data_IF_518714064293
#
_entry.id   IF_518714064293
#
_cell.length_a   1.000
_cell.length_b   1.000
_cell.length_c   1.000
_cell.angle_alpha   90.00
_cell.angle_beta   90.00
_cell.angle_gamma   90.00
#
_symmetry.space_group_name_H-M   'P 1'
#
loop_
_entity.id
_entity.type
_entity.pdbx_description
1 polymer ?
#
# COMPACT_ATOMS: atom_id res chain seq x y z
N UNK A 1 23.59 14.73 -11.25
CA UNK A 1 22.79 14.69 -10.00
C UNK A 1 21.30 14.81 -10.94
N UNK A 2 20.23 13.90 -10.47
CA UNK A 2 18.82 14.28 -10.55
C UNK A 2 18.05 15.15 -9.67
N UNK A 3 17.52 15.81 -10.66
CA UNK A 3 17.08 16.83 -9.93
C UNK A 3 15.26 16.52 -8.79
N UNK A 4 15.25 15.06 -9.33
CA UNK A 4 13.73 14.77 -8.54
C UNK A 4 13.96 14.30 -6.92
N UNK A 5 13.45 14.08 -6.20
CA UNK A 5 13.57 13.49 -4.82
C UNK A 5 13.70 12.30 -5.59
N UNK A 6 14.39 11.31 -4.48
CA UNK A 6 14.78 10.59 -3.94
C UNK A 6 14.05 9.76 -2.47
N UNK A 7 13.49 8.97 -2.95
CA UNK A 7 12.70 8.23 -1.58
C UNK A 7 13.25 6.86 -1.32
N UNK A 8 13.48 6.43 -0.40
CA UNK A 8 14.08 5.07 -0.04
C UNK A 8 13.05 4.47 0.62
N UNK A 9 12.21 3.68 0.49
CA UNK A 9 11.50 2.94 1.27
C UNK A 9 12.02 1.48 1.23
N UNK A 10 12.27 1.38 2.84
CA UNK A 10 12.97 -0.22 3.31
C UNK A 10 12.58 -1.13 4.31
N UNK A 11 12.75 -2.49 3.75
CA UNK A 11 11.98 -3.04 4.58
C UNK A 11 13.29 -3.44 5.78
N UNK A 12 13.39 -2.74 6.81
CA UNK A 12 14.12 -3.14 7.86
C UNK A 12 13.88 -3.76 8.82
N UNK A 13 12.49 -4.13 9.21
CA UNK A 13 12.16 -4.69 10.53
C UNK A 13 11.31 -5.65 10.25
N UNK A 14 10.75 -5.77 8.91
CA UNK A 14 8.87 -6.58 8.84
C UNK A 14 7.93 -5.85 9.06
N UNK A 15 6.57 -7.23 8.99
CA UNK A 15 5.57 -6.94 10.12
C UNK A 15 4.97 -7.91 10.98
N UNK A 16 4.17 -7.78 11.54
CA UNK A 16 3.25 -8.62 12.39
C UNK A 16 2.18 -9.32 11.61
N UNK A 17 1.72 -8.72 10.87
CA UNK A 17 0.77 -8.94 9.97
C UNK A 17 0.75 -9.98 8.68
N UNK A 18 -0.04 -10.76 8.09
CA UNK A 18 0.37 -11.90 7.08
C UNK A 18 -1.17 -11.36 5.58
N UNK A 19 -1.64 -10.13 6.08
CA UNK A 19 -2.52 -9.84 5.17
C UNK A 19 -2.93 -10.69 3.87
N UNK A 20 -3.74 -11.47 3.78
CA UNK A 20 -4.12 -11.82 2.24
C UNK A 20 -4.05 -10.62 1.51
N UNK A 21 -4.51 -9.49 1.48
CA UNK A 21 -4.86 -8.37 0.58
C UNK A 21 -3.65 -7.88 0.53
N UNK A 22 -2.25 -7.79 1.14
CA UNK A 22 -1.14 -7.12 0.85
C UNK A 22 -0.41 -7.13 -0.27
N UNK A 23 -0.83 -5.93 -1.14
CA UNK A 23 0.11 -5.58 -2.25
C UNK A 23 1.70 -6.44 -2.66
N UNK A 24 2.33 -5.83 -0.83
CA UNK A 24 3.95 -6.57 -1.14
C UNK A 24 3.79 -8.22 -1.17
N UNK A 25 2.70 -8.80 -0.66
CA UNK A 25 2.49 -10.09 -0.46
C UNK A 25 3.60 -10.53 1.01
N UNK A 26 3.79 -11.70 1.20
CA UNK A 26 4.14 -12.40 2.68
C UNK A 26 6.23 -12.70 2.02
N UNK A 27 6.64 -11.77 3.11
CA UNK A 27 7.65 -11.45 2.91
C UNK A 27 8.15 -12.32 4.43
N UNK A 28 9.51 -13.14 4.59
CA UNK A 28 9.96 -13.06 6.00
C UNK A 28 10.11 -12.27 6.81
N UNK A 29 10.45 -12.05 7.85
CA UNK A 29 10.45 -10.80 8.66
C UNK A 29 12.36 -11.07 8.94
N UNK A 30 13.12 -10.00 8.21
CA UNK A 30 14.67 -9.93 8.87
C UNK A 30 14.74 -8.45 9.23
N UNK A 31 15.73 -8.56 10.09
CA UNK A 31 16.44 -7.20 10.46
C UNK A 31 17.33 -7.00 9.41
N UNK A 32 17.58 -5.82 8.76
CA UNK A 32 18.87 -5.26 8.03
C UNK A 32 20.00 -5.73 8.95
N UNK A 33 21.09 -5.62 8.65
CA UNK A 33 22.49 -5.02 8.86
C UNK A 33 22.30 -3.99 10.36
N UNK A 34 23.08 -3.84 11.28
CA UNK A 34 23.02 -2.29 11.77
C UNK A 34 24.35 -1.67 10.46
N UNK A 35 23.43 -0.57 10.59
CA UNK A 35 24.16 0.84 9.68
C UNK A 35 23.97 0.90 8.54
N UNK A 36 23.17 -0.20 8.22
CA UNK A 36 22.33 -0.51 6.49
C UNK A 36 21.83 0.53 6.06
N UNK A 37 21.19 2.04 7.33
CA UNK A 37 20.44 2.38 7.33
C UNK A 37 21.41 4.37 6.43
N UNK A 38 22.12 4.54 7.03
CA UNK A 38 22.82 5.17 6.90
C UNK A 38 24.04 4.81 5.57
N UNK A 39 24.52 3.40 5.43
CA UNK A 39 24.87 3.10 4.33
C UNK A 39 23.85 3.37 2.81
N UNK A 40 22.88 3.04 2.83
CA UNK A 40 22.07 3.75 2.08
C UNK A 40 21.49 4.78 1.65
N UNK A 41 21.71 5.81 2.47
CA UNK A 41 21.57 7.38 2.49
C UNK A 41 23.02 7.45 1.69
N UNK A 42 24.08 6.74 2.58
CA UNK A 42 25.64 7.56 1.93
C UNK A 42 25.52 6.90 0.25
N UNK A 43 24.87 5.61 -0.22
CA UNK A 43 25.05 5.06 -1.19
C UNK A 43 24.76 6.19 -2.09
N UNK A 44 23.30 6.84 -2.02
CA UNK A 44 22.44 7.46 -2.94
C UNK A 44 23.09 8.82 -2.96
N UNK A 45 23.22 9.24 -1.64
CA UNK A 45 23.41 10.93 -1.84
C UNK A 45 24.37 11.74 -3.20
N UNK A 46 25.60 11.06 -3.52
CA UNK A 46 26.21 11.76 -4.17
C UNK A 46 25.60 11.61 -5.91
N UNK A 47 24.26 11.43 -6.03
CA UNK A 47 23.54 11.46 -7.44
C UNK A 47 22.69 11.93 -7.20
N UNK A 48 22.06 12.15 -6.10
CA UNK A 48 20.08 12.93 -5.76
C UNK A 48 20.65 14.05 -4.87
N UNK A 49 20.00 14.90 -5.07
CA UNK A 49 19.81 16.39 -4.16
C UNK A 49 19.30 16.29 -3.26
N UNK A 50 18.08 15.75 -2.69
CA UNK A 50 17.56 15.00 -2.08
C UNK A 50 17.09 13.79 -1.67
N UNK A 51 17.48 13.14 -0.58
CA UNK A 51 17.45 11.61 -0.43
C UNK A 51 16.80 11.53 1.03
N UNK A 52 14.81 11.10 0.59
CA UNK A 52 13.91 10.87 1.85
C UNK A 52 14.05 9.73 1.64
N UNK A 53 14.20 9.04 3.57
CA UNK A 53 14.80 7.64 4.21
C UNK A 53 13.39 7.20 5.03
N UNK A 54 12.87 6.41 4.88
CA UNK A 54 11.62 5.48 5.52
C UNK A 54 12.28 3.85 5.75
N UNK A 55 12.22 3.61 6.90
CA UNK A 55 13.20 2.28 7.66
C UNK A 55 12.32 1.25 7.89
N UNK A 56 10.77 1.57 6.97
CA UNK A 56 9.53 0.77 6.86
C UNK A 56 8.84 0.62 5.42
N UNK A 57 8.68 -0.32 5.19
CA UNK A 57 8.18 -0.57 3.69
C UNK A 57 6.86 -1.32 4.03
N UNK A 58 6.38 -2.03 5.22
CA UNK A 58 5.55 -3.08 5.53
C UNK A 58 4.71 -2.56 7.00
N UNK A 59 5.31 -2.16 7.72
CA UNK A 59 4.47 -1.62 9.02
C UNK A 59 5.25 -0.43 9.20
N UNK A 60 4.75 0.53 9.93
CA UNK A 60 5.78 1.50 10.55
C UNK A 60 5.80 1.07 11.67
N UNK A 61 6.37 1.61 12.40
CA UNK A 61 6.48 1.81 13.66
C UNK A 61 6.95 0.20 14.57
N UNK A 62 7.47 -0.95 13.57
CA UNK A 62 7.57 -2.73 14.26
C UNK A 62 8.68 -2.71 14.86
N UNK A 63 9.77 -1.86 14.97
CA UNK A 63 10.86 -2.07 15.97
C UNK A 63 10.53 -1.68 17.00
N UNK A 64 11.27 -1.53 18.22
CA UNK A 64 10.94 -1.92 19.53
C UNK A 64 11.47 -0.16 19.67
N UNK A 65 12.33 0.54 19.52
CA UNK A 65 13.16 1.48 19.21
C UNK A 65 12.52 2.51 18.26
N UNK A 66 11.12 2.44 18.04
CA UNK A 66 10.42 3.00 16.90
C UNK A 66 11.00 4.88 17.38
N UNK A 67 10.87 5.57 18.26
CA UNK A 67 10.91 6.79 18.45
C UNK A 67 12.20 7.47 18.12
N UNK A 68 13.55 6.66 18.91
CA UNK A 68 15.17 6.80 17.75
C UNK A 68 14.95 5.97 16.91
N UNK A 69 13.89 5.33 16.04
CA UNK A 69 13.99 5.12 14.45
C UNK A 69 13.56 6.03 13.42
N UNK A 70 12.51 6.98 14.28
CA UNK A 70 11.65 7.87 13.80
C UNK A 70 12.80 9.08 13.10
N UNK A 71 13.34 9.35 14.74
CA UNK A 71 14.51 10.64 14.63
C UNK A 71 15.88 10.39 14.14
N UNK A 72 15.93 9.10 14.25
CA UNK A 72 17.09 8.80 12.74
C UNK A 72 16.75 9.13 11.38
N UNK A 73 15.60 8.56 10.82
CA UNK A 73 15.00 8.35 9.67
C UNK A 73 14.78 9.60 9.44
N UNK A 74 14.47 11.19 9.77
CA UNK A 74 14.66 12.25 9.56
C UNK A 74 16.08 13.30 9.67
N UNK A 75 17.42 12.63 10.66
CA UNK A 75 18.16 13.08 10.68
C UNK A 75 19.48 12.43 9.54
N UNK A 76 18.63 10.91 8.63
CA UNK A 76 19.40 10.54 7.95
C UNK A 76 19.14 11.04 6.37
N UNK A 77 17.70 11.90 6.43
CA UNK A 77 17.30 12.46 5.05
C UNK A 77 17.92 14.08 4.51
N UNK A 78 18.28 13.75 3.45
CA UNK A 78 18.79 14.68 3.25
C UNK A 78 17.90 15.33 1.91
N UNK A 79 18.02 17.47 1.97
CA UNK A 79 17.19 18.12 1.41
C UNK A 79 15.77 17.98 1.58
N UNK A 80 14.78 16.92 2.55
CA UNK A 80 14.02 16.82 2.64
C UNK A 80 13.73 16.03 4.12
N UNK A 81 12.76 15.32 4.24
CA UNK A 81 12.11 14.47 5.81
C UNK A 81 10.97 14.02 5.18
N UNK A 82 11.01 12.63 5.84
CA UNK A 82 9.75 11.47 5.95
C UNK A 82 8.64 12.33 6.54
N UNK A 83 7.90 12.19 5.94
CA UNK A 83 6.11 12.52 6.57
C UNK A 83 5.52 11.61 7.22
N UNK A 84 5.31 11.27 8.36
CA UNK A 84 3.92 10.60 8.86
C UNK A 84 2.49 10.60 8.17
N UNK A 85 2.41 9.54 7.96
CA UNK A 85 1.31 9.24 7.16
C UNK A 85 0.49 8.79 8.33
N UNK A 86 -1.07 8.62 7.79
CA UNK A 86 -2.47 8.19 8.45
C UNK A 86 -1.78 6.72 8.76
N UNK A 87 -0.71 5.83 8.22
CA UNK A 87 -0.37 4.79 8.65
C UNK A 87 0.24 4.45 9.99
N UNK A 88 -0.09 3.91 11.04
CA UNK A 88 0.21 3.87 11.96
C UNK A 88 -0.20 1.97 12.64
N UNK A 89 1.09 1.52 13.03
CA UNK A 89 0.58 -0.18 13.85
C UNK A 89 0.06 -0.07 14.52
N UNK A 90 -1.73 -0.94 14.38
CA UNK A 90 -2.24 -1.09 15.10
C UNK A 90 -1.96 -2.52 16.49
N UNK A 91 -0.94 -2.93 15.79
CA UNK A 91 -0.41 -4.14 16.67
C UNK A 91 0.51 -3.47 18.03
N UNK A 92 0.88 -2.33 17.74
CA UNK A 92 1.76 -1.75 18.93
C UNK A 92 0.66 -0.79 19.14
N UNK A 93 -0.09 -0.19 18.83
CA UNK A 93 -1.25 0.51 19.53
C UNK A 93 -1.84 -0.16 20.81
N UNK A 94 -1.87 -1.51 21.02
CA UNK A 94 -2.65 -2.34 22.09
C UNK A 94 -1.49 -2.93 22.73
N UNK A 95 -0.17 -2.80 22.70
CA UNK A 95 1.05 -3.49 23.44
C UNK A 95 1.72 -2.48 24.14
N UNK A 96 1.65 -1.09 23.34
CA UNK A 96 2.54 0.29 24.37
C UNK A 96 1.93 1.20 24.20
N UNK A 97 1.67 1.09 25.85
CA UNK A 97 0.69 2.19 26.25
C UNK A 97 1.15 3.65 26.16
N UNK A 98 2.53 4.05 25.34
CA UNK A 98 3.09 5.10 25.17
C UNK A 98 2.85 5.65 23.72
N UNK A 99 2.62 4.34 23.29
CA UNK A 99 2.60 4.64 22.01
C UNK A 99 1.86 5.74 21.07
N UNK A 100 0.48 5.87 21.47
CA UNK A 100 -0.57 6.71 20.90
C UNK A 100 -0.24 8.22 21.28
N UNK A 101 0.34 8.30 22.34
CA UNK A 101 0.73 9.63 22.64
C UNK A 101 2.01 9.94 21.79
N UNK A 102 3.05 9.10 21.45
CA UNK A 102 4.28 9.62 20.43
C UNK A 102 3.30 10.33 19.24
N UNK A 103 2.40 9.00 18.81
CA UNK A 103 1.69 9.31 17.33
C UNK A 103 1.10 10.64 17.47
N UNK A 104 0.17 11.35 19.03
CA UNK A 104 -0.05 12.55 19.38
C UNK A 104 0.77 13.86 18.64
N UNK A 105 2.14 13.23 19.80
CA UNK A 105 3.48 14.38 19.69
C UNK A 105 3.65 14.66 18.13
N UNK A 106 3.87 13.34 17.88
CA UNK A 106 4.62 13.61 16.00
C UNK A 106 3.58 14.22 14.90
N UNK A 107 2.26 14.75 15.67
CA UNK A 107 1.43 15.91 14.68
C UNK A 107 0.21 14.24 13.85
N UNK A 108 0.30 13.08 14.24
CA UNK A 108 -1.06 12.25 13.60
C UNK A 108 -1.63 12.51 14.21
N UNK A 109 -2.84 13.23 13.49
CA UNK A 109 -4.32 13.28 13.21
C UNK A 109 -5.43 12.32 13.71
N UNK A 110 -5.10 11.17 12.52
CA UNK A 110 -6.16 10.29 12.35
C UNK A 110 -5.07 8.75 11.55
N UNK A 111 -5.61 7.80 12.05
CA UNK A 111 -4.93 6.51 11.87
C UNK A 111 -5.61 5.14 11.19
N UNK A 112 -5.37 5.02 10.02
CA UNK A 112 -6.30 3.94 9.28
C UNK A 112 -5.87 2.19 10.06
N UNK A 113 -7.84 2.28 9.99
CA UNK A 113 -7.48 1.03 11.03
C UNK A 113 -8.50 -0.54 9.45
N UNK A 114 -7.60 -1.27 9.30
CA UNK A 114 -8.35 -2.07 7.86
C UNK A 114 -9.51 -3.32 8.45
N UNK A 115 -10.46 -3.44 7.63
CA UNK A 115 -11.45 -4.29 8.69
C UNK A 115 -11.54 -5.17 7.35
N UNK A 116 -12.17 -6.36 7.39
CA UNK A 116 -12.71 -7.45 6.74
C UNK A 116 -14.29 -7.74 6.54
N UNK A 117 -14.48 -7.24 7.65
CA UNK A 117 -15.55 -7.96 8.33
C UNK A 117 -15.26 -7.90 9.71
N UNK A 118 -16.44 -9.05 10.06
CA UNK A 118 -15.95 -9.25 11.96
C UNK A 118 -15.14 -9.99 12.04
N UNK A 119 -15.07 -10.35 13.45
CA UNK A 119 -13.94 -11.39 14.22
C UNK A 119 -12.97 -12.27 13.00
N UNK A 120 -14.34 -13.36 12.43
CA UNK A 120 -13.58 -14.40 12.12
C UNK A 120 -12.71 -14.22 10.70
N UNK A 121 -13.46 -13.17 10.03
CA UNK A 121 -13.05 -12.80 9.05
C UNK A 121 -12.01 -11.87 8.99
N UNK A 122 -11.92 -10.72 9.46
CA UNK A 122 -10.78 -9.86 9.94
C UNK A 122 -9.62 -10.48 9.97
N UNK A 123 -9.81 -11.36 11.35
CA UNK A 123 -8.75 -12.53 11.98
C UNK A 123 -7.74 -13.32 10.77
N UNK A 124 -8.68 -13.90 9.43
CA UNK A 124 -8.26 -14.84 8.54
C UNK A 124 -7.58 -14.08 7.52
N UNK A 125 -8.35 -12.83 7.23
CA UNK A 125 -7.40 -12.32 6.43
C UNK A 125 -6.37 -11.31 6.81
N UNK A 126 -6.05 -10.27 7.95
CA UNK A 126 -4.76 -10.04 8.64
C UNK A 126 -4.03 -11.36 8.61
N UNK A 127 -4.06 -13.03 8.83
CA UNK A 127 -3.09 -13.74 8.88
C UNK A 127 -3.01 -13.86 10.59
N UNK A 128 -3.68 -13.58 10.98
CA UNK A 128 -3.84 -13.76 13.20
C UNK A 128 -4.84 -13.49 13.37
N UNK A 129 -5.02 -14.21 13.99
CA UNK A 129 -6.31 -14.36 15.96
C UNK A 129 -5.93 -13.45 16.64
N UNK A 130 -6.96 -12.80 16.38
CA UNK A 130 -7.35 -11.86 17.60
C UNK A 130 -7.11 -10.33 16.93
N UNK A 131 -6.66 -9.98 15.71
CA UNK A 131 -6.26 -8.76 14.91
C UNK A 131 -7.53 -8.02 15.26
N UNK A 132 -9.00 -8.71 14.67
CA UNK A 132 -10.44 -7.67 15.10
C UNK A 132 -10.53 -7.23 16.27
N UNK A 133 -10.29 -8.35 17.47
CA UNK A 133 -10.60 -7.26 18.94
C UNK A 133 -9.34 -6.18 19.18
N UNK A 134 -8.49 -6.57 18.50
CA UNK A 134 -7.19 -5.58 18.21
C UNK A 134 -7.33 -4.29 17.79
N UNK A 135 -8.03 -4.31 16.58
CA UNK A 135 -8.64 -3.13 15.62
C UNK A 135 -9.41 -2.52 16.81
N UNK A 136 -10.48 -2.89 17.37
CA UNK A 136 -11.67 -1.97 18.21
C UNK A 136 -10.49 -1.11 19.46
N UNK A 137 -9.85 -2.54 19.89
CA UNK A 137 -9.11 -1.80 21.01
C UNK A 137 -7.96 -0.61 20.80
N UNK A 138 -7.50 -1.04 19.10
CA UNK A 138 -6.80 0.39 18.73
C UNK A 138 -7.35 1.74 18.54
N UNK A 139 -8.98 1.22 18.18
CA UNK A 139 -9.88 2.32 17.71
C UNK A 139 -10.19 3.53 19.59
N UNK A 140 -10.35 2.51 20.67
CA UNK A 140 -10.58 3.03 21.16
C UNK A 140 -9.22 4.17 22.04
N UNK A 141 -7.88 3.37 21.74
CA UNK A 141 -7.23 4.05 22.06
C UNK A 141 -6.70 5.27 21.24
N UNK A 142 -7.10 4.98 20.20
CA UNK A 142 -6.95 6.32 19.61
C UNK A 142 -7.75 7.64 19.91
N UNK A 143 -9.11 7.17 19.74
CA UNK A 143 -10.13 8.18 20.41
C UNK A 143 -9.69 8.68 21.87
N UNK A 144 -9.08 8.16 22.76
CA UNK A 144 -8.68 8.55 24.43
C UNK A 144 -7.74 9.27 24.10
N UNK A 145 -6.29 9.43 22.86
CA UNK A 145 -5.32 10.30 22.24
C UNK A 145 -6.30 11.31 21.57
N UNK A 146 -7.64 11.59 21.42
CA UNK A 146 -7.85 12.80 20.48
C UNK A 146 -6.90 12.19 19.00
N UNK A 147 -6.72 11.38 18.62
CA UNK A 147 -6.63 10.64 17.07
C UNK A 147 -7.78 10.32 16.69
N UNK A 148 -8.19 10.76 15.18
CA UNK A 148 -9.54 9.93 14.59
C UNK A 148 -9.23 8.54 14.09
N UNK A 149 -10.09 7.97 14.74
CA UNK A 149 -9.48 6.42 13.71
C UNK A 149 -10.22 6.75 12.25
N UNK A 150 -9.93 5.98 11.48
CA UNK A 150 -10.60 5.74 10.11
C UNK A 150 -10.26 4.76 9.73
N UNK A 151 -11.47 4.26 9.61
CA UNK A 151 -12.13 2.83 8.96
C UNK A 151 -11.74 2.33 7.42
N UNK A 152 -11.56 1.56 7.52
CA UNK A 152 -11.20 0.68 6.04
C UNK A 152 -11.58 -0.44 5.71
N UNK A 153 -12.59 -1.11 4.83
CA UNK A 153 -13.10 -2.13 4.87
C UNK A 153 -12.68 -2.57 3.38
N UNK A 154 -12.03 -3.85 2.97
CA UNK A 154 -11.90 -4.23 1.47
C UNK A 154 -12.66 -5.30 1.40
N UNK A 155 -13.56 -5.05 0.56
CA UNK A 155 -14.98 -5.54 0.13
C UNK A 155 -15.00 -6.72 -1.05
N UNK A 156 -14.82 -8.22 -0.94
CA UNK A 156 -14.76 -9.30 -1.83
C UNK A 156 -16.11 -10.16 -2.35
N UNK A 157 -16.25 -11.07 -2.68
CA UNK A 157 -17.56 -12.27 -2.62
C UNK A 157 -17.21 -12.90 -1.63
N UNK A 158 -16.05 -12.88 -0.56
CA UNK A 158 -16.53 -14.01 0.55
C UNK A 158 -16.70 -12.81 1.95
N UNK A 159 -16.55 -11.60 1.96
CA UNK A 159 -17.10 -11.06 2.98
C UNK A 159 -18.12 -9.65 2.80
N UNK A 160 -18.67 -9.58 1.51
CA UNK A 160 -19.65 -9.07 1.27
C UNK A 160 -21.12 -8.65 1.85
N UNK A 161 -21.44 -10.21 2.74
CA UNK A 161 -22.25 -10.10 3.93
C UNK A 161 -21.90 -9.85 5.20
N UNK A 162 -20.84 -9.46 5.72
CA UNK A 162 -20.11 -9.31 7.06
C UNK A 162 -19.93 -7.59 6.81
N UNK A 163 -19.19 -7.25 6.17
CA UNK A 163 -18.69 -5.80 5.72
C UNK A 163 -19.98 -4.47 6.34
N UNK A 164 -21.34 -5.26 5.85
CA UNK A 164 -22.29 -4.09 6.00
C UNK A 164 -22.23 -4.14 8.05
N UNK A 165 -22.23 -4.75 8.95
CA UNK A 165 -22.04 -5.02 10.14
C UNK A 165 -21.40 -3.91 10.68
N UNK A 166 -20.28 -3.72 10.04
CA UNK A 166 -19.17 -2.76 10.40
C UNK A 166 -19.55 -1.24 10.44
N UNK A 167 -21.32 -0.87 9.71
CA UNK A 167 -21.76 0.18 10.26
C UNK A 167 -22.61 0.16 11.29
N UNK A 168 -23.52 -1.20 11.88
CA UNK A 168 -23.91 -1.18 13.49
C UNK A 168 -22.69 -1.07 14.60
N UNK A 169 -21.65 -1.82 14.20
CA UNK A 169 -20.55 -1.13 15.44
C UNK A 169 -20.06 0.07 15.31
N UNK A 170 -19.73 1.15 14.21
CA UNK A 170 -19.61 2.65 14.21
C UNK A 170 -20.68 3.57 15.07
N UNK A 171 -22.25 2.86 14.54
CA UNK A 171 -23.00 3.39 15.48
C UNK A 171 -22.87 3.11 16.72
N UNK A 172 -22.68 1.98 17.47
CA UNK A 172 -23.07 1.20 18.81
C UNK A 172 -21.71 2.02 19.63
N UNK A 173 -20.67 2.13 18.97
CA UNK A 173 -19.10 2.98 19.13
C UNK A 173 -19.31 4.26 19.22
N UNK A 174 -20.94 5.43 18.79
CA UNK A 174 -20.42 6.54 18.58
C UNK A 174 -19.63 7.25 17.61
N UNK A 175 -18.78 6.40 16.38
CA UNK A 175 -17.54 6.84 16.71
C UNK A 175 -17.21 8.29 16.07
N UNK A 176 -18.47 8.83 14.62
CA UNK A 176 -18.83 10.01 14.46
C UNK A 176 -18.68 11.07 15.59
N UNK A 177 -19.66 11.01 16.58
CA UNK A 177 -19.95 12.07 17.61
C UNK A 177 -18.50 12.25 18.50
N UNK A 178 -18.14 10.72 18.96
CA UNK A 178 -16.73 10.78 19.56
C UNK A 178 -15.29 11.75 18.80
N UNK A 179 -15.12 11.33 17.56
CA UNK A 179 -14.20 12.08 16.92
C UNK A 179 -14.54 13.90 16.94
N UNK A 180 -15.83 13.89 16.48
CA UNK A 180 -16.30 15.63 16.55
C UNK A 180 -16.52 16.21 18.15
N UNK A 181 -16.17 15.18 18.97
CA UNK A 181 -16.25 16.26 20.53
C UNK A 181 -14.70 16.65 20.39
N UNK A 182 -13.52 15.99 19.69
CA UNK A 182 -12.41 16.67 19.96
C UNK A 182 -11.62 17.36 18.34
N UNK A 183 -12.76 18.11 17.53
CA UNK A 183 -12.81 18.88 16.43
C UNK A 183 -12.36 18.30 15.27
N UNK A 184 -12.30 16.51 15.35
CA UNK A 184 -11.75 15.91 14.71
C UNK A 184 -12.98 15.48 13.24
N UNK A 185 -12.90 14.54 12.27
CA UNK A 185 -13.77 14.16 11.39
C UNK A 185 -13.81 12.32 11.51
N UNK A 186 -15.11 11.41 11.77
CA UNK A 186 -14.43 9.48 11.70
C UNK A 186 -14.72 9.77 10.19
N UNK A 187 -14.07 8.67 9.72
CA UNK A 187 -13.98 8.58 7.99
C UNK A 187 -14.09 6.92 8.15
N UNK A 188 -15.07 6.43 7.90
CA UNK A 188 -15.16 5.32 7.17
C UNK A 188 -15.56 4.83 5.82
N UNK A 189 -14.68 3.95 5.04
CA UNK A 189 -14.83 3.99 3.24
C UNK A 189 -14.58 2.59 2.70
N UNK A 190 -15.24 2.07 1.93
CA UNK A 190 -15.32 0.75 1.49
C UNK A 190 -14.74 0.79 -0.21
N UNK A 191 -13.52 -0.20 -0.10
CA UNK A 191 -13.28 -0.23 -2.00
C UNK A 191 -13.15 -2.11 -1.73
N UNK A 192 -12.35 -2.05 -3.24
CA UNK A 192 -12.16 -3.74 -3.48
C UNK A 192 -10.71 -3.76 -3.75
N UNK A 193 -9.63 -2.82 -3.61
CA UNK A 193 -8.56 -2.73 -3.53
C UNK A 193 -8.61 -2.55 -5.13
N UNK A 194 -7.04 -2.06 -5.74
CA UNK A 194 -6.43 -2.31 -7.22
C UNK A 194 -5.96 -3.70 -7.65
N UNK A 195 -5.78 -4.49 -7.00
CA UNK A 195 -5.76 -5.92 -8.06
C UNK A 195 -4.29 -5.84 -8.70
N UNK A 196 -3.69 -5.23 -8.02
CA UNK A 196 -1.96 -5.22 -8.37
C UNK A 196 -0.71 -6.08 -7.56
N UNK A 197 0.17 -6.12 -7.71
CA UNK A 197 1.11 -6.68 -6.95
C UNK A 197 0.64 -7.97 -6.22
N UNK A 198 0.99 -8.32 -5.53
CA UNK A 198 0.51 -9.60 -4.61
C UNK A 198 -0.45 -9.61 -4.63
N UNK A 199 -1.79 -8.65 -4.42
CA UNK A 199 -2.92 -8.65 -4.06
C UNK A 199 -4.22 -8.75 -5.23
N UNK A 200 -3.01 -9.37 -6.57
CA UNK A 200 -4.14 -9.99 -7.35
C UNK A 200 -4.65 -11.54 -7.76
N UNK A 201 -4.02 -11.91 -6.76
CA UNK A 201 -4.07 -13.27 -6.08
C UNK A 201 -5.70 -13.65 -5.48
N UNK A 202 -5.89 -12.03 -5.17
CA UNK A 202 -7.28 -12.01 -4.48
C UNK A 202 -8.23 -11.94 -5.85
N UNK A 203 -7.89 -11.07 -7.01
CA UNK A 203 -8.75 -11.63 -8.41
C UNK A 203 -10.09 -12.81 -8.56
N UNK A 204 -9.95 -13.74 -7.99
CA UNK A 204 -11.02 -15.04 -8.30
C UNK A 204 -12.64 -14.58 -7.28
N UNK A 205 -12.05 -14.19 -6.53
CA UNK A 205 -13.17 -13.53 -5.14
C UNK A 205 -13.58 -12.33 -5.41
N UNK A 206 -13.03 -11.29 -6.45
CA UNK A 206 -13.20 -10.04 -6.47
C UNK A 206 -14.46 -9.63 -6.73
N UNK A 207 -15.51 -8.85 -6.46
CA UNK A 207 -16.97 -8.68 -5.93
C UNK A 207 -17.22 -8.07 -7.39
N UNK A 208 -18.24 -8.66 -7.83
CA UNK A 208 -19.28 -8.13 -9.05
C UNK A 208 -20.03 -6.80 -8.71
N UNK A 209 -19.73 -6.12 -9.45
CA UNK A 209 -20.79 -4.79 -9.31
C UNK A 209 -21.83 -5.20 -8.60
N UNK A 210 -22.74 -5.66 -9.42
CA UNK A 210 -23.70 -5.80 -8.89
C UNK A 210 -24.29 -6.39 -7.57
N UNK A 211 -23.15 -7.04 -6.78
CA UNK A 211 -23.07 -7.67 -5.54
C UNK A 211 -23.01 -7.02 -4.01
N UNK A 212 -22.80 -5.27 -4.94
CA UNK A 212 -22.04 -4.37 -3.67
C UNK A 212 -23.38 -3.83 -2.91
N UNK A 213 -23.56 -4.39 -1.58
CA UNK A 213 -24.76 -4.00 -0.90
C UNK A 213 -24.84 -2.47 -0.91
N UNK A 214 -25.88 -1.99 -1.24
CA UNK A 214 -26.86 -0.86 -1.39
C UNK A 214 -26.14 -0.04 -0.17
N UNK A 215 -26.54 -0.52 1.29
CA UNK A 215 -25.81 0.40 2.11
C UNK A 215 -24.68 0.70 2.80
N UNK A 216 -23.82 -0.24 1.59
CA UNK A 216 -22.02 0.09 1.17
C UNK A 216 -21.80 1.77 0.27
N UNK A 217 -22.58 1.87 -0.65
CA UNK A 217 -22.81 2.68 -1.48
C UNK A 217 -22.42 4.00 -1.11
N UNK A 218 -22.61 4.56 -0.81
CA UNK A 218 -22.56 5.55 0.12
C UNK A 218 -21.07 5.80 0.62
N UNK A 219 -20.05 4.87 1.41
CA UNK A 219 -19.15 4.42 1.71
C UNK A 219 -18.05 3.70 0.76
N UNK A 220 -18.60 3.75 -0.35
CA UNK A 220 -17.76 3.28 -1.14
C UNK A 220 -17.22 4.37 -1.98
N UNK A 221 -15.50 4.20 -1.98
CA UNK A 221 -14.47 5.06 -2.76
C UNK A 221 -14.91 5.37 -4.48
N UNK A 222 -15.51 6.39 -4.36
CA UNK A 222 -15.82 6.86 -5.54
C UNK A 222 -16.93 6.27 -7.07
N UNK A 223 -17.88 5.76 -5.72
CA UNK A 223 -18.75 4.49 -6.34
C UNK A 223 -19.34 4.82 -7.82
N UNK A 224 -19.36 6.21 -8.34
CA UNK A 224 -19.71 6.43 -9.71
C UNK A 224 -19.11 6.42 -10.60
N UNK A 225 -17.44 6.10 -9.81
CA UNK A 225 -16.72 5.30 -11.20
C UNK A 225 -16.31 4.11 -11.60
N UNK A 226 -16.75 3.19 -10.64
CA UNK A 226 -16.54 1.98 -10.56
C UNK A 226 -17.71 1.31 -11.51
N UNK A 227 -16.41 0.78 -12.74
CA UNK A 227 -17.46 -0.01 -13.78
C UNK A 227 -17.28 -1.71 -13.83
N UNK A 228 -17.61 -2.62 -14.51
CA UNK A 228 -17.45 -3.70 -14.84
C UNK A 228 -16.20 -4.04 -15.35
N UNK A 229 -15.35 -5.32 -15.19
CA UNK A 229 -14.40 -5.67 -15.94
C UNK A 229 -15.02 -5.57 -17.74
N UNK A 230 -16.13 -5.87 -18.13
CA UNK A 230 -16.75 -5.90 -19.27
C UNK A 230 -16.81 -4.76 -19.64
N UNK A 231 -16.98 -3.39 -18.91
CA UNK A 231 -17.02 -1.62 -19.01
C UNK A 231 -15.65 -1.57 -19.49
N UNK A 232 -14.46 -1.95 -18.70
CA UNK A 232 -13.28 -1.47 -18.53
C UNK A 232 -12.99 -2.18 -20.16
N UNK A 233 -12.55 -3.18 -20.37
CA UNK A 233 -12.63 -3.79 -21.72
C UNK A 233 -12.85 -2.80 -22.88
N UNK A 234 -14.48 -2.97 -23.11
CA UNK A 234 -15.12 -1.66 -24.04
C UNK A 234 -14.45 -0.57 -24.26
N UNK A 235 -14.39 0.13 -23.21
CA UNK A 235 -13.31 1.68 -23.06
C UNK A 235 -11.80 1.35 -23.59
N UNK A 236 -11.20 0.42 -23.71
CA UNK A 236 -9.87 0.20 -23.92
C UNK A 236 -9.92 -0.45 -24.95
N UNK A 237 -10.88 -0.97 -25.83
CA UNK A 237 -11.01 -1.54 -26.85
C UNK A 237 -9.70 -1.05 -27.82
N UNK A 238 -9.57 -0.18 -28.46
CA UNK A 238 -9.52 0.73 -29.43
C UNK A 238 -8.33 1.66 -28.86
N UNK A 239 -7.96 1.50 -27.76
CA UNK A 239 -7.29 2.47 -26.99
C UNK A 239 -5.62 2.58 -27.81
N UNK A 240 -4.86 3.24 -28.31
CA UNK A 240 -3.74 3.19 -28.94
C UNK A 240 -2.26 3.98 -27.28
N UNK A 241 -3.14 4.03 -26.42
CA UNK A 241 -2.30 4.54 -25.13
C UNK A 241 -1.66 3.96 -24.50
N UNK A 242 -0.60 3.74 -24.17
CA UNK A 242 0.23 2.97 -23.10
C UNK A 242 -0.02 3.06 -21.53
N UNK A 243 -0.14 2.12 -21.15
CA UNK A 243 0.10 2.41 -19.35
C UNK A 243 1.76 2.33 -18.85
N UNK A 244 2.20 3.27 -18.68
CA UNK A 244 3.61 3.51 -18.25
C UNK A 244 3.56 4.23 -16.67
N UNK A 245 3.66 3.39 -15.87
CA UNK A 245 4.07 4.01 -14.55
C UNK A 245 5.23 4.81 -14.31
N UNK A 246 5.02 6.24 -13.87
CA UNK A 246 6.27 6.84 -14.22
C UNK A 246 6.45 7.51 -12.76
N UNK A 247 7.42 8.19 -12.36
CA UNK A 247 7.83 8.91 -11.17
C UNK A 247 7.78 10.53 -11.78
N UNK A 248 6.42 10.94 -11.93
CA UNK A 248 6.40 12.51 -12.29
C UNK A 248 7.46 13.26 -11.32
N UNK A 249 6.88 13.34 -10.32
CA UNK A 249 7.72 14.39 -9.22
C UNK A 249 8.83 14.24 -8.42
N UNK A 250 8.89 12.41 -7.85
CA UNK A 250 9.69 12.37 -7.38
C UNK A 250 10.27 10.79 -7.73
N UNK A 251 11.24 10.34 -7.41
CA UNK A 251 11.93 8.78 -7.57
C UNK A 251 11.27 7.44 -6.44
N UNK A 252 10.68 6.99 -6.26
CA UNK A 252 10.51 6.05 -4.75
C UNK A 252 11.27 4.07 -5.36
N UNK A 253 11.97 4.09 -4.76
CA UNK A 253 12.36 2.62 -4.40
C UNK A 253 12.09 2.23 -3.46
N UNK A 254 11.64 0.92 -3.46
CA UNK A 254 11.34 -0.33 -2.56
C UNK A 254 12.58 -0.97 -2.18
N UNK A 255 13.06 -1.55 -1.48
CA UNK A 255 14.16 -1.77 -0.50
C UNK A 255 14.06 -2.58 0.07
N UNK A 256 14.43 -4.25 -0.65
CA UNK A 256 14.11 -5.31 0.29
C UNK A 256 15.56 -5.92 1.21
N UNK A 257 14.88 -6.18 2.05
CA UNK A 257 16.11 -6.52 3.24
C UNK A 257 17.44 -7.31 2.39
N UNK A 258 16.80 -7.89 1.50
CA UNK A 258 18.06 -8.72 0.75
C UNK A 258 19.00 -7.24 -0.35
N UNK A 259 18.98 -6.22 -0.11
CA UNK A 259 19.20 -5.15 -1.03
C UNK A 259 19.25 -5.01 -2.14
N UNK A 260 17.83 -6.06 -2.17
CA UNK A 260 17.29 -5.65 -3.80
C UNK A 260 16.43 -4.73 -3.57
N UNK A 261 16.83 -3.97 -5.06
CA UNK A 261 16.09 -2.79 -5.64
C UNK A 261 14.81 -2.84 -6.42
N UNK A 262 13.75 -2.21 -6.27
CA UNK A 262 12.51 -2.47 -6.81
C UNK A 262 12.22 -1.24 -7.38
N UNK A 263 11.41 -0.55 -8.70
CA UNK A 263 11.05 0.06 -8.94
C UNK A 263 9.61 0.51 -8.66
N UNK A 264 9.10 1.37 -8.10
CA UNK A 264 7.47 2.12 -7.70
C UNK A 264 7.33 0.80 -6.21
N UNK A 265 5.72 1.16 -5.97
CA UNK A 265 5.48 0.54 -4.65
C UNK A 265 5.14 -0.71 -4.69
N UNK A 266 4.12 -1.13 -5.70
CA UNK A 266 3.46 -2.26 -5.84
C UNK A 266 3.84 -3.56 -6.41
N UNK A 267 5.27 -3.40 -6.76
CA UNK A 267 5.88 -4.51 -8.00
C UNK A 267 7.13 -4.63 -7.55
N UNK A 268 6.89 -6.18 -6.55
CA UNK A 268 8.72 -6.23 -5.78
C UNK A 268 8.55 -8.12 -6.63
N UNK A 269 8.45 -8.13 -8.00
CA UNK A 269 8.79 -9.00 -8.96
C UNK A 269 9.89 -8.97 -9.96
N UNK A 270 10.36 -9.72 -10.51
CA UNK A 270 11.80 -9.78 -11.22
C UNK A 270 11.72 -8.86 -12.19
N UNK A 271 10.60 -8.41 -12.85
CA UNK A 271 10.15 -7.61 -13.88
C UNK A 271 10.51 -6.15 -13.45
N UNK A 272 10.10 -5.81 -12.14
CA UNK A 272 10.75 -4.39 -11.43
C UNK A 272 11.91 -4.53 -10.98
N UNK A 273 12.50 -5.61 -10.74
CA UNK A 273 13.40 -5.64 -10.35
C UNK A 273 15.09 -4.93 -11.00
N UNK A 274 15.36 -3.68 -10.59
CA UNK A 274 16.38 -2.70 -10.72
C UNK A 274 17.74 -3.50 -11.08
N UNK A 275 17.85 -4.05 -9.76
CA UNK A 275 19.05 -4.65 -8.99
C UNK A 275 19.20 -5.15 -7.53
N UNK A 276 20.64 -5.03 -6.88
CA UNK A 276 21.07 -5.29 -5.98
C UNK A 276 22.12 -4.85 -5.73
N UNK A 277 22.11 -3.71 -4.62
CA UNK A 277 23.30 -3.03 -4.19
C UNK A 277 24.42 -3.07 -3.17
N UNK A 278 24.46 -4.71 -3.26
CA UNK A 278 25.49 -5.20 -2.78
C UNK A 278 26.43 -5.82 -3.96
N UNK A 279 25.94 -6.53 -4.95
CA UNK A 279 26.41 -7.53 -5.62
C UNK A 279 26.56 -6.67 -7.07
N UNK A 280 25.73 -5.78 -7.62
CA UNK A 280 25.62 -4.93 -9.14
C UNK A 280 26.78 -3.86 -9.10
N UNK A 281 26.84 -3.31 -10.34
CA UNK A 281 27.94 -2.16 -10.42
C UNK A 281 27.09 -1.29 -9.88
N UNK A 282 27.65 -0.10 -8.72
CA UNK A 282 26.70 1.51 -8.58
C UNK A 282 26.52 1.97 -9.80
N UNK A 283 27.09 2.12 -10.50
CA UNK A 283 26.95 3.25 -11.83
C UNK A 283 26.26 2.55 -12.93
N UNK A 284 25.80 1.77 -12.88
CA UNK A 284 25.13 1.08 -13.33
C UNK A 284 23.68 0.48 -12.67
N UNK A 285 24.05 0.47 -11.67
CA UNK A 285 22.11 0.85 -10.82
C UNK A 285 21.79 2.08 -10.61
N UNK A 286 22.57 3.50 -10.92
CA UNK A 286 22.33 4.65 -11.07
C UNK A 286 21.87 4.78 -12.44
N UNK A 287 22.34 4.46 -13.29
CA UNK A 287 22.41 4.77 -14.54
C UNK A 287 20.70 4.27 -14.76
N UNK A 288 20.06 3.34 -14.26
CA UNK A 288 19.36 2.23 -14.51
C UNK A 288 17.77 2.99 -14.09
N UNK A 289 18.14 3.65 -12.39
CA UNK A 289 17.37 4.59 -12.24
C UNK A 289 16.93 5.82 -12.49
N UNK A 290 17.97 6.21 -13.10
CA UNK A 290 17.74 7.76 -13.71
C UNK A 290 16.99 7.34 -14.84
N UNK A 291 17.59 6.66 -16.18
CA UNK A 291 16.85 6.53 -16.93
C UNK A 291 15.99 5.35 -17.41
N UNK A 292 15.57 5.13 -16.01
CA UNK A 292 14.16 4.42 -16.09
C UNK A 292 14.45 3.52 -17.06
N UNK A 293 15.66 2.34 -17.07
CA UNK A 293 15.99 1.46 -17.81
C UNK A 293 15.35 0.14 -16.87
N UNK A 294 14.36 -0.30 -17.15
CA UNK A 294 14.07 -1.46 -16.85
C UNK A 294 12.89 -2.27 -16.96
N UNK A 295 13.28 -3.86 -17.11
CA UNK A 295 11.89 -4.64 -17.74
C UNK A 295 11.11 -4.48 -17.94
N UNK A 296 10.37 -4.05 -16.55
CA UNK A 296 9.36 -3.65 -17.14
C UNK A 296 8.69 -2.72 -17.78
N UNK A 297 9.27 -1.51 -17.43
CA UNK A 297 9.32 -0.31 -18.21
C UNK A 297 9.17 -0.75 -19.83
N UNK A 298 10.36 -1.30 -19.87
CA UNK A 298 10.61 -1.22 -21.52
C UNK A 298 8.98 -2.16 -22.07
N UNK A 299 8.64 -3.35 -21.41
CA UNK A 299 7.47 -3.82 -21.87
C UNK A 299 5.96 -2.75 -21.89
N UNK A 300 5.82 -2.17 -20.82
CA UNK A 300 4.94 -1.08 -20.49
C UNK A 300 4.86 -0.22 -22.27
N UNK A 301 5.84 -0.01 -22.43
CA UNK A 301 5.94 1.29 -23.65
C UNK A 301 6.33 0.57 -25.01
N UNK A 302 5.50 -0.54 -25.00
CA UNK A 302 5.46 -1.49 -26.00
C UNK A 302 4.40 -2.73 -26.66
N UNK A 303 3.70 -2.18 -25.91
CA UNK A 303 1.97 -2.67 -25.72
C UNK A 303 0.76 -1.57 -25.80
N UNK A 304 -0.04 -1.35 -26.11
CA UNK A 304 -1.33 -0.16 -25.65
C UNK A 304 -2.05 -1.20 -25.18
N UNK A 305 -3.01 -0.28 -24.48
CA UNK A 305 -3.99 -0.39 -23.43
C UNK A 305 -5.55 -1.67 -24.25
N UNK A 306 -5.07 -1.24 -25.42
CA UNK A 306 -5.84 -1.99 -26.36
C UNK A 306 -5.61 -3.64 -26.78
N UNK A 307 -4.67 -3.30 -26.69
CA UNK A 307 -3.50 -5.05 -26.96
C UNK A 307 -3.78 -5.82 -25.49
N UNK A 308 -3.02 -4.88 -24.23
CA UNK A 308 -4.10 -5.87 -23.21
C UNK A 308 -5.05 -6.18 -23.06
N UNK A 309 -6.32 -5.11 -23.02
CA UNK A 309 -7.72 -5.29 -22.98
C UNK A 309 -7.82 -6.49 -23.75
N UNK A 310 -7.63 -6.66 -25.38
CA UNK A 310 -7.93 -8.05 -26.08
C UNK A 310 -7.12 -9.17 -25.36
N UNK A 311 -5.99 -9.07 -25.02
CA UNK A 311 -5.26 -10.54 -24.71
C UNK A 311 -5.55 -10.96 -22.58
N UNK A 312 -5.54 -10.26 -22.16
CA UNK A 312 -5.54 -10.60 -21.24
C UNK A 312 -7.06 -10.15 -20.26
N UNK A 313 -8.29 -9.30 -20.80
CA UNK A 313 -9.40 -8.97 -20.28
C UNK A 313 -10.96 -10.00 -20.45
N UNK A 314 -11.31 -9.85 -19.79
CA UNK A 314 -12.67 -10.74 -19.25
C UNK A 314 -14.03 -9.73 -20.18
N UNK A 315 -14.51 -9.83 -21.24
CA UNK A 315 -15.28 -9.13 -21.64
C UNK A 315 -17.04 -9.24 -21.37
N UNK A 316 -16.75 -10.45 -20.08
CA UNK A 316 -18.15 -11.12 -19.80
C UNK A 316 -18.32 -11.00 -18.19
N UNK A 317 -17.06 -10.54 -17.34
CA UNK A 317 -16.90 -10.27 -16.75
C UNK A 317 -17.67 -9.11 -15.80
N UNK A 318 -18.18 -9.33 -14.76
CA UNK A 318 -19.03 -8.37 -13.69
C UNK A 318 -18.24 -7.83 -12.91
N UNK A 319 -17.09 -8.04 -12.67
CA UNK A 319 -16.09 -8.05 -11.55
C UNK A 319 -15.82 -6.23 -11.51
N UNK A 320 -15.78 -5.74 -10.29
CA UNK A 320 -16.03 -4.39 -10.18
C UNK A 320 -14.35 -3.61 -10.03
N UNK A 321 -14.37 -2.69 -10.76
CA UNK A 321 -12.91 -1.86 -10.80
C UNK A 321 -12.95 -0.65 -10.89
N UNK A 322 -12.12 0.22 -10.64
CA UNK A 322 -11.79 1.47 -11.44
C UNK A 322 -11.01 0.82 -12.75
N UNK A 323 -10.51 2.27 -13.91
CA UNK A 323 -10.45 1.80 -14.96
C UNK A 323 -8.90 1.84 -14.62
N UNK A 324 -8.33 2.24 -14.04
CA UNK A 324 -6.61 2.81 -13.76
C UNK A 324 -6.26 1.26 -12.79
N UNK A 325 -6.83 1.04 -11.85
CA UNK A 325 -6.65 -0.46 -11.61
C UNK A 325 -6.73 -1.47 -12.32
N UNK A 326 -7.86 -1.26 -13.30
CA UNK A 326 -7.73 -2.15 -14.41
C UNK A 326 -6.81 -2.44 -15.41
N UNK A 327 -6.55 -1.38 -15.83
CA UNK A 327 -5.12 -0.82 -16.60
C UNK A 327 -3.82 -1.38 -15.95
N UNK A 328 -3.13 -1.76 -14.52
CA UNK A 328 -2.63 -1.67 -13.94
C UNK A 328 -2.46 -3.11 -13.80
N UNK A 329 -3.69 -3.84 -13.56
CA UNK A 329 -4.02 -5.49 -13.99
C UNK A 329 -3.20 -5.92 -14.83
N UNK A 330 -3.98 -4.95 -15.49
CA UNK A 330 -3.52 -6.07 -17.11
C UNK A 330 -2.02 -6.06 -17.62
N UNK A 331 -1.58 -4.93 -17.30
CA UNK A 331 -0.19 -4.63 -17.19
C UNK A 331 0.39 -5.69 -16.69
N UNK A 332 0.27 -5.67 -15.61
CA UNK A 332 0.82 -6.55 -14.77
C UNK A 332 0.77 -7.99 -15.40
N UNK A 333 -0.36 -8.36 -15.66
CA UNK A 333 -0.49 -9.98 -16.17
C UNK A 333 0.60 -10.03 -17.50
N UNK A 334 0.57 -8.85 -17.96
CA UNK A 334 1.46 -8.99 -19.26
C UNK A 334 2.63 -8.72 -19.03
N UNK A 335 3.68 -8.14 -17.95
CA UNK A 335 4.82 -8.60 -17.56
C UNK A 335 5.54 -9.84 -16.87
N UNK A 336 4.01 -10.00 -16.19
CA UNK A 336 4.19 -11.72 -15.68
C UNK A 336 4.61 -12.97 -16.83
N UNK A 337 3.48 -12.76 -17.72
CA UNK A 337 4.10 -13.71 -18.84
C UNK A 337 4.85 -13.18 -19.86
N UNK A 338 5.71 -12.28 -19.74
CA UNK A 338 6.80 -12.03 -20.20
C UNK A 338 8.13 -12.16 -19.63
N UNK A 339 7.71 -12.53 -18.32
CA UNK A 339 9.51 -11.87 -17.42
C UNK A 339 9.31 -13.12 -16.10
N UNK A 340 7.92 -13.82 -16.35
CA UNK A 340 7.95 -15.03 -14.97
C UNK A 340 8.51 -14.55 -14.22
#
# INVERSE_FOLDING_TARGET
MSHKPLYLVTDMYGCPNRCRHCWLGHMPNRAMEPGADAWLVDYFKPDFETVVFYSWLREPDFCDGYRARWERDNALSVGGKPERFELASFWRLVRDPDYAGFLKEAGVKQVQLTFFGLEELTDRYTGRKGAFQELLLATEILLRHEIAPRWQAFLNEENKAEVPALLGLIETLELEKRCRAFGEEFKFFVHTGSCDGENRKLYPIRIEKSHIPEELRPYYLDYGQVLTEAQCCERLRDSTAHEVPRNEDRIVLNIANSFDVYFNFTHMTEGWRIGNLKTDPREELIRRIVEEDIPALALAREITLGELAERYGDPLSEKAFFLEDYQSYLLNRYIEDRLG
#
